data_IF_287592150113
#
_entry.id   IF_287592150113
#
_cell.length_a   1.000
_cell.length_b   1.000
_cell.length_c   1.000
_cell.angle_alpha   90.00
_cell.angle_beta   90.00
_cell.angle_gamma   90.00
#
_symmetry.space_group_name_H-M   'P 1'
#
loop_
_entity.id
_entity.type
_entity.pdbx_description
1 polymer ?
#
# COMPACT_ATOMS: atom_id res chain seq x y z
N UNK A 1 -4.18 12.75 2.16
CA UNK A 1 -3.30 12.48 0.94
C UNK A 1 -2.09 13.59 0.22
N UNK A 2 -1.09 13.13 0.46
CA UNK A 2 -0.07 13.70 -0.56
C UNK A 2 0.08 13.52 -1.69
N UNK A 3 1.41 14.73 -2.09
CA UNK A 3 1.53 14.18 -3.63
C UNK A 3 1.55 12.84 -4.74
N UNK A 4 2.34 12.42 -3.83
CA UNK A 4 2.67 10.80 -4.47
C UNK A 4 1.36 9.83 -4.27
N UNK A 5 0.77 10.11 -3.12
CA UNK A 5 -0.46 9.64 -3.18
C UNK A 5 -1.50 10.04 -3.91
N UNK A 6 -1.71 10.96 -4.31
CA UNK A 6 -2.71 11.62 -5.44
C UNK A 6 -2.18 11.33 -6.70
N UNK A 7 -0.65 10.93 -6.84
CA UNK A 7 -0.43 10.67 -8.47
C UNK A 7 -0.69 9.02 -8.12
N UNK A 8 -0.19 8.30 -7.42
CA UNK A 8 -0.70 7.33 -7.48
C UNK A 8 -1.95 6.91 -7.68
N UNK A 9 -3.04 7.21 -7.23
CA UNK A 9 -4.04 7.26 -7.01
C UNK A 9 -5.12 7.63 -8.53
N UNK A 10 -4.91 8.71 -8.84
CA UNK A 10 -5.38 9.02 -10.00
C UNK A 10 -5.08 8.78 -10.93
N UNK A 11 -3.30 8.57 -11.57
CA UNK A 11 -3.20 7.85 -13.06
C UNK A 11 -3.14 6.46 -12.42
N UNK A 12 -3.50 5.87 -11.47
CA UNK A 12 -3.45 4.30 -11.82
C UNK A 12 -4.62 3.52 -10.88
N UNK A 13 -4.69 3.47 -9.26
CA UNK A 13 -5.26 2.32 -8.50
C UNK A 13 -7.11 2.72 -8.74
N UNK A 14 -7.21 3.98 -8.80
CA UNK A 14 -8.71 4.51 -9.23
C UNK A 14 -9.33 4.15 -10.52
N UNK A 15 -8.49 3.42 -11.63
CA UNK A 15 -9.03 2.97 -12.69
C UNK A 15 -9.04 1.64 -12.80
N UNK A 16 -8.49 1.09 -11.78
CA UNK A 16 -8.74 -0.92 -11.71
C UNK A 16 -10.08 -1.10 -11.46
N UNK A 17 -10.53 -2.47 -12.18
CA UNK A 17 -11.22 -2.55 -11.34
C UNK A 17 -11.50 -3.66 -9.97
N UNK A 18 -10.31 -4.56 -9.56
CA UNK A 18 -10.06 -4.07 -8.15
C UNK A 18 -10.56 -2.83 -7.13
N UNK A 19 -11.84 -2.39 -6.28
CA UNK A 19 -11.79 -1.08 -6.32
C UNK A 19 -10.75 -1.18 -4.61
N UNK A 20 -10.22 -0.30 -5.23
CA UNK A 20 -9.34 0.46 -4.16
C UNK A 20 -9.96 1.64 -3.74
N UNK A 21 -9.94 1.38 -1.76
CA UNK A 21 -10.31 2.32 -1.34
C UNK A 21 -8.98 3.81 -0.63
N UNK A 22 -8.81 4.89 0.06
CA UNK A 22 -7.64 5.35 -0.16
C UNK A 22 -8.13 6.18 1.63
N UNK A 23 -7.34 6.25 1.96
CA UNK A 23 -7.50 6.68 3.43
C UNK A 23 -8.18 5.73 4.61
N UNK A 24 -7.88 5.16 4.41
CA UNK A 24 -8.85 3.86 5.34
C UNK A 24 -8.43 3.48 6.75
N UNK A 25 -9.44 3.95 7.87
CA UNK A 25 -9.06 3.40 8.87
C UNK A 25 -9.44 1.90 8.91
N UNK A 26 -8.04 1.31 9.88
CA UNK A 26 -8.13 -0.35 10.04
C UNK A 26 -7.25 -0.35 11.69
N UNK A 27 -8.34 -0.72 11.93
CA UNK A 27 -8.15 -1.06 13.75
C UNK A 27 -7.29 1.01 14.04
N UNK A 28 -6.32 0.45 14.95
CA UNK A 28 -5.90 2.19 15.61
C UNK A 28 -4.65 2.66 14.43
N UNK A 29 -4.95 2.75 12.94
CA UNK A 29 -4.41 2.61 12.08
C UNK A 29 -5.11 3.21 10.91
N UNK A 30 -4.55 4.26 9.69
CA UNK A 30 -4.69 4.87 8.76
C UNK A 30 -4.00 4.53 7.68
N UNK A 31 -4.82 3.76 7.08
CA UNK A 31 -3.61 3.10 5.46
C UNK A 31 -3.90 3.77 4.57
N UNK A 32 -2.58 4.33 3.30
CA UNK A 32 -2.85 4.98 2.79
C UNK A 32 -4.13 4.71 1.41
N UNK A 33 -3.84 3.19 1.02
CA UNK A 33 -4.63 2.50 -0.08
C UNK A 33 -5.31 1.18 0.61
N UNK A 34 -6.65 0.61 0.25
CA UNK A 34 -6.91 -0.75 0.85
C UNK A 34 -7.64 -1.53 -0.21
N UNK A 35 -7.64 -2.31 -0.97
CA UNK A 35 -8.52 -3.00 -1.60
C UNK A 35 -8.72 -4.37 -0.98
N UNK A 36 -10.19 -4.40 -0.80
CA UNK A 36 -10.52 -5.32 -0.27
C UNK A 36 -11.16 -6.42 -1.11
N UNK A 37 -11.13 -6.67 -2.33
CA UNK A 37 -11.41 -7.86 -2.98
C UNK A 37 -9.96 -8.76 -3.38
N UNK A 38 -8.65 -7.86 -2.69
CA UNK A 38 -7.46 -8.53 -2.24
C UNK A 38 -6.84 -8.76 -1.16
N UNK A 39 -7.36 -8.31 0.23
CA UNK A 39 -7.07 -7.77 1.34
C UNK A 39 -5.91 -7.26 0.98
N UNK A 40 -5.39 -6.13 0.53
CA UNK A 40 -4.41 -5.53 0.12
C UNK A 40 -4.15 -4.25 0.45
N UNK A 41 -3.21 -3.95 1.09
CA UNK A 41 -2.49 -2.73 1.91
C UNK A 41 -1.50 -1.90 0.60
N UNK A 42 -1.69 -0.70 0.63
CA UNK A 42 -0.74 0.06 0.12
C UNK A 42 -0.13 1.27 0.74
N UNK A 43 0.53 1.00 1.35
CA UNK A 43 1.41 2.09 1.99
C UNK A 43 2.45 3.21 1.05
N UNK A 44 2.47 4.09 0.97
CA UNK A 44 3.44 5.27 0.35
C UNK A 44 4.36 5.84 1.49
N UNK A 45 5.74 5.36 1.78
CA UNK A 45 6.38 5.83 3.15
C UNK A 45 6.81 7.51 2.66
N UNK A 46 6.82 8.17 3.72
CA UNK A 46 7.44 9.11 3.91
C UNK A 46 8.66 9.45 4.24
N UNK A 47 9.13 10.72 4.02
CA UNK A 47 10.45 11.02 4.21
C UNK A 47 10.92 10.66 5.82
N UNK A 48 10.21 9.97 6.42
CA UNK A 48 10.55 9.39 8.12
C UNK A 48 10.92 8.39 9.00
N UNK A 49 10.99 7.63 8.15
CA UNK A 49 11.18 6.41 8.12
C UNK A 49 12.83 5.70 8.71
N UNK A 50 13.55 7.01 8.58
CA UNK A 50 15.69 6.67 8.88
C UNK A 50 15.77 6.23 10.60
N UNK A 51 14.89 6.71 11.76
CA UNK A 51 15.23 6.55 13.06
C UNK A 51 14.72 5.04 13.16
N UNK A 52 15.45 4.68 13.95
CA UNK A 52 15.13 3.50 14.57
C UNK A 52 13.60 3.23 15.32
N UNK A 53 12.85 4.15 16.14
CA UNK A 53 11.77 4.46 16.54
C UNK A 53 10.78 4.66 15.09
N UNK A 54 10.78 4.79 14.19
CA UNK A 54 10.54 4.75 12.71
C UNK A 54 9.90 3.37 12.55
N UNK A 55 11.00 2.29 12.13
CA UNK A 55 11.19 1.08 12.04
C UNK A 55 10.53 0.10 12.85
N UNK A 56 10.42 0.54 14.00
CA UNK A 56 9.94 -0.61 15.46
C UNK A 56 8.57 -0.49 15.12
N UNK A 57 8.04 0.95 14.79
CA UNK A 57 6.95 1.47 14.80
C UNK A 57 5.86 1.14 13.32
N UNK A 58 7.04 0.65 12.22
CA UNK A 58 6.04 0.28 11.16
C UNK A 58 6.01 -1.33 10.74
N UNK A 59 7.27 -1.95 12.27
CA UNK A 59 6.54 -3.62 12.34
C UNK A 59 6.17 -3.68 12.58
N UNK A 60 5.45 -3.07 13.69
CA UNK A 60 4.70 -3.38 14.60
C UNK A 60 3.09 -3.14 13.69
N UNK A 61 2.75 -2.31 13.18
CA UNK A 61 2.02 -1.73 12.56
C UNK A 61 1.58 -2.59 11.26
N UNK A 62 2.66 -3.27 10.61
CA UNK A 62 2.37 -4.47 9.15
C UNK A 62 2.09 -5.74 10.36
N UNK A 63 2.58 -5.79 11.31
CA UNK A 63 2.23 -7.08 12.19
C UNK A 63 1.09 -7.12 12.84
N UNK A 64 0.38 -6.15 12.84
CA UNK A 64 -1.51 -5.73 13.17
C UNK A 64 -1.71 -6.01 12.07
N UNK A 65 -2.06 -5.53 10.80
CA UNK A 65 -2.11 -5.30 9.54
C UNK A 65 -2.72 -6.71 9.12
N UNK A 66 -1.04 -7.80 8.95
CA UNK A 66 -1.18 -9.07 9.16
C UNK A 66 -1.93 -10.01 9.96
N UNK A 67 -2.09 -9.09 10.91
CA UNK A 67 -3.20 -10.06 12.13
C UNK A 67 -4.14 -10.15 11.30
N UNK A 68 -4.72 -9.02 10.78
CA UNK A 68 -6.45 -8.99 10.18
C UNK A 68 -6.45 -9.91 8.90
N UNK A 69 -5.08 -10.65 8.88
CA UNK A 69 -5.24 -11.35 7.10
C UNK A 69 -5.05 -10.42 6.23
N UNK A 70 -4.58 -9.27 6.24
CA UNK A 70 -4.34 -8.39 5.09
C UNK A 70 -2.78 -8.27 4.62
N UNK A 71 -2.82 -8.22 3.07
CA UNK A 71 -1.49 -8.26 2.58
C UNK A 71 -0.93 -6.65 2.70
N UNK A 72 0.25 -6.45 3.08
CA UNK A 72 0.81 -4.80 2.97
C UNK A 72 2.08 -4.93 2.09
N UNK A 73 2.03 -3.61 1.16
CA UNK A 73 3.15 -3.52 0.12
C UNK A 73 3.70 -1.61 0.74
N UNK A 74 4.62 -1.54 0.66
CA UNK A 74 5.35 -0.37 0.73
C UNK A 74 5.63 0.48 -0.36
N UNK A 75 5.81 1.61 -0.90
CA UNK A 75 6.26 2.30 -1.85
C UNK A 75 6.98 3.59 -1.21
N UNK A 76 8.73 3.71 -1.81
CA UNK A 76 9.15 4.70 -1.64
C UNK A 76 8.32 6.78 -2.37
N UNK A 77 8.04 7.41 -1.71
CA UNK A 77 7.61 8.86 -2.18
C UNK A 77 8.61 8.52 -3.55
N UNK A 78 9.84 8.75 -3.44
CA UNK A 78 11.03 8.69 -4.80
C UNK A 78 10.43 7.89 -5.97
N UNK A 79 10.11 6.59 -5.84
CA UNK A 79 9.71 5.94 -6.62
C UNK A 79 7.99 6.16 -7.39
N UNK A 80 7.34 6.66 -6.31
CA UNK A 80 5.83 6.54 -6.73
C UNK A 80 6.12 8.22 -7.75
N UNK A 81 6.71 8.99 -7.62
CA UNK A 81 6.88 10.57 -8.27
C UNK A 81 8.15 9.59 -9.44
N UNK A 82 9.30 8.92 -9.51
CA UNK A 82 10.76 8.87 -10.43
C UNK A 82 9.75 8.01 -11.25
N UNK A 83 8.87 6.24 -11.34
CA UNK A 83 8.58 5.10 -11.46
C UNK A 83 7.50 4.71 -11.43
N UNK A 84 6.42 5.83 -11.92
CA UNK A 84 4.82 5.33 -11.31
C UNK A 84 4.55 3.58 -11.90
N UNK A 85 5.25 3.81 -13.80
CA UNK A 85 4.91 2.31 -14.33
C UNK A 85 5.64 0.97 -13.53
N UNK A 86 6.73 1.45 -12.92
CA UNK A 86 7.09 0.08 -12.45
C UNK A 86 6.34 -0.36 -11.10
N UNK A 87 6.10 0.80 -10.13
CA UNK A 87 4.89 1.20 -9.17
C UNK A 87 3.85 0.19 -9.45
N UNK A 88 2.96 0.34 -10.78
CA UNK A 88 2.04 -0.27 -10.90
C UNK A 88 2.26 -1.77 -11.31
N UNK A 89 3.61 -1.68 -12.08
CA UNK A 89 3.80 -3.62 -12.37
C UNK A 89 4.06 -3.91 -11.60
N UNK A 90 4.35 -3.72 -9.93
CA UNK A 90 4.34 -4.55 -8.61
C UNK A 90 3.30 -4.32 -7.94
N UNK A 91 2.32 -3.52 -8.38
CA UNK A 91 0.98 -4.04 -7.74
C UNK A 91 -0.10 -4.71 -8.47
N UNK A 92 0.65 -4.57 -9.83
CA UNK A 92 -0.13 -5.94 -10.45
C UNK A 92 0.57 -7.76 -10.25
N UNK A 93 1.51 -7.02 -10.31
CA UNK A 93 2.45 -8.59 -10.16
C UNK A 93 1.77 -9.44 -8.28
N UNK A 94 1.72 -8.84 -7.41
CA UNK A 94 1.61 -8.75 -6.48
C UNK A 94 0.26 -9.24 -6.02
N UNK A 95 -0.60 -8.57 -6.51
CA UNK A 95 -1.94 -8.97 -6.64
C UNK A 95 -2.41 -9.96 -7.68
N UNK A 96 -1.53 -10.64 -8.52
CA UNK A 96 -1.89 -11.81 -9.13
C UNK A 96 -1.32 -12.71 -8.15
N UNK A 97 0.00 -12.73 -6.99
CA UNK A 97 0.20 -13.26 -6.40
C UNK A 97 -0.99 -13.84 -5.11
N UNK A 98 -1.50 -13.05 -4.74
CA UNK A 98 -2.42 -12.98 -3.43
C UNK A 98 -3.80 -13.76 -4.46
N UNK A 99 -3.68 -14.30 -5.97
CA UNK A 99 -5.02 -14.77 -6.51
C UNK A 99 -4.53 -15.80 -6.65
N UNK A 100 -3.40 -16.29 -6.85
CA UNK A 100 -2.99 -17.74 -6.95
C UNK A 100 -2.34 -18.19 -6.29
N UNK A 101 -2.65 -17.39 -4.80
CA UNK A 101 -2.19 -18.54 -3.49
C UNK A 101 -3.35 -18.59 -2.79
N UNK A 102 -4.64 -18.61 -2.90
CA UNK A 102 -6.14 -18.31 -2.79
C UNK A 102 -6.76 -19.46 -3.02
N UNK A 103 -5.86 -20.20 -4.20
CA UNK A 103 -6.71 -21.43 -5.28
C UNK A 103 -5.69 -22.51 -4.98
#
# INVERSE_FOLDING_TARGET
MTEPERRLWFYYLRKLKPRFMRQRPIDNCIVDFYCTDLNLVIEIDGETHFTEEGKEHDEERTRILEGYGLHVIWFLNTDVMANLDGVATEIDRFGCKIISSNK
#
